data_IF_488433590393
#
_entry.id   IF_488433590393
#
_cell.length_a   1.000
_cell.length_b   1.000
_cell.length_c   1.000
_cell.angle_alpha   90.00
_cell.angle_beta   90.00
_cell.angle_gamma   90.00
#
_symmetry.space_group_name_H-M   'P 1'
#
loop_
_entity.id
_entity.type
_entity.pdbx_description
1 polymer ?
#
# COMPACT_ATOMS: atom_id res chain seq x y z
N UNK A 1 -12.02 -21.65 -26.64
CA UNK A 1 -12.04 -20.07 -26.21
C UNK A 1 -11.93 -19.60 -27.58
N UNK A 2 -11.26 -19.20 -28.37
CA UNK A 2 -10.75 -18.29 -29.58
C UNK A 2 -12.45 -18.09 -30.45
N UNK A 3 -12.82 -19.23 -30.69
CA UNK A 3 -14.28 -19.16 -31.47
C UNK A 3 -15.64 -18.55 -30.88
N UNK A 4 -15.35 -18.52 -28.86
CA UNK A 4 -16.30 -17.46 -28.18
C UNK A 4 -15.98 -16.53 -28.10
N UNK A 5 -14.84 -15.94 -27.86
CA UNK A 5 -14.48 -14.44 -28.28
C UNK A 5 -14.48 -13.82 -29.54
N UNK A 6 -14.10 -14.44 -30.51
CA UNK A 6 -14.42 -14.19 -32.07
C UNK A 6 -15.89 -13.88 -32.33
N UNK A 7 -16.80 -15.17 -31.57
CA UNK A 7 -18.26 -14.69 -31.47
C UNK A 7 -18.69 -13.30 -30.90
N UNK A 8 -17.88 -13.01 -29.21
CA UNK A 8 -18.27 -12.20 -28.86
C UNK A 8 -17.77 -10.62 -29.21
N UNK A 9 -16.58 -11.09 -30.44
CA UNK A 9 -16.12 -9.49 -30.66
C UNK A 9 -17.33 -9.05 -32.29
N UNK A 10 -17.54 -9.93 -32.40
CA UNK A 10 -18.93 -9.63 -33.76
C UNK A 10 -20.07 -8.87 -33.20
N UNK A 11 -20.45 -9.29 -32.08
CA UNK A 11 -21.59 -8.63 -31.51
C UNK A 11 -21.47 -6.83 -31.41
N UNK A 12 -22.28 -6.60 -31.97
CA UNK A 12 -22.47 -5.01 -32.65
C UNK A 12 -23.27 -4.00 -31.33
N UNK A 13 -24.03 -4.61 -30.49
CA UNK A 13 -24.65 -4.31 -29.48
C UNK A 13 -23.79 -4.16 -28.66
N UNK A 14 -23.53 -3.38 -27.29
CA UNK A 14 -22.38 -2.65 -27.01
C UNK A 14 -22.74 -4.02 -25.42
N UNK A 15 -24.15 -3.90 -25.10
CA UNK A 15 -24.54 -4.50 -23.79
C UNK A 15 -24.73 -5.72 -23.92
N UNK A 16 -25.37 -5.89 -24.87
CA UNK A 16 -24.94 -7.84 -24.84
C UNK A 16 -23.90 -8.48 -25.35
N UNK A 17 -22.96 -6.98 -26.04
CA UNK A 17 -21.26 -7.94 -26.33
C UNK A 17 -20.86 -7.81 -24.74
N UNK A 18 -20.76 -6.68 -23.81
CA UNK A 18 -20.24 -6.82 -22.49
C UNK A 18 -20.43 -8.26 -21.94
N UNK A 19 -22.23 -8.61 -21.76
CA UNK A 19 -22.67 -9.75 -20.96
C UNK A 19 -22.26 -11.11 -21.49
N UNK A 20 -22.00 -11.30 -22.75
CA UNK A 20 -20.97 -12.18 -23.32
C UNK A 20 -19.65 -12.86 -22.88
N UNK A 21 -19.05 -11.09 -22.82
CA UNK A 21 -17.83 -11.47 -22.35
C UNK A 21 -17.64 -11.86 -20.83
N UNK A 22 -18.39 -11.44 -20.23
CA UNK A 22 -18.68 -11.65 -18.29
C UNK A 22 -19.07 -13.51 -18.38
N UNK A 23 -20.16 -14.00 -19.46
CA UNK A 23 -20.23 -15.22 -19.32
C UNK A 23 -19.36 -15.80 -19.52
N UNK A 24 -18.27 -15.62 -20.74
CA UNK A 24 -17.18 -15.99 -20.84
C UNK A 24 -15.91 -15.78 -19.51
N UNK A 25 -15.47 -14.93 -19.23
CA UNK A 25 -14.83 -14.89 -18.02
C UNK A 25 -15.04 -15.40 -16.80
N UNK A 26 -16.52 -15.65 -16.17
CA UNK A 26 -16.87 -16.66 -15.18
C UNK A 26 -16.91 -18.30 -15.83
N UNK A 27 -16.79 -18.61 -16.99
CA UNK A 27 -16.15 -20.08 -17.22
C UNK A 27 -14.56 -20.09 -16.95
N UNK A 28 -14.19 -18.56 -17.54
CA UNK A 28 -12.91 -19.18 -16.99
C UNK A 28 -12.28 -19.30 -15.99
N UNK A 29 -12.66 -18.43 -14.74
CA UNK A 29 -12.19 -18.50 -13.82
C UNK A 29 -12.83 -19.12 -13.00
N UNK A 30 -13.94 -19.85 -13.44
CA UNK A 30 -14.80 -21.12 -13.11
C UNK A 30 -14.02 -22.89 -12.58
N UNK A 31 -13.42 -22.92 -13.72
CA UNK A 31 -12.38 -23.86 -14.08
C UNK A 31 -11.66 -24.51 -12.86
N UNK A 32 -12.11 -26.10 -12.43
CA UNK A 32 -11.14 -26.29 -11.40
C UNK A 32 -10.46 -27.64 -11.61
N UNK A 33 -9.02 -27.84 -11.63
CA UNK A 33 -8.29 -26.60 -11.70
C UNK A 33 -8.72 -25.38 -12.33
N UNK A 34 -7.53 -24.13 -12.05
CA UNK A 34 -8.31 -23.02 -12.63
C UNK A 34 -7.25 -22.98 -13.97
N UNK A 35 -7.54 -23.13 -15.54
CA UNK A 35 -6.75 -23.17 -16.35
C UNK A 35 -5.91 -21.77 -16.42
N UNK A 36 -4.87 -21.07 -16.22
CA UNK A 36 -4.06 -19.97 -16.19
C UNK A 36 -3.84 -19.95 -17.65
N UNK A 37 -4.16 -20.58 -18.43
CA UNK A 37 -3.69 -20.18 -19.79
C UNK A 37 -4.98 -19.76 -20.55
N UNK A 38 -5.80 -20.53 -20.41
CA UNK A 38 -7.51 -19.60 -20.47
C UNK A 38 -7.80 -18.22 -19.96
N UNK A 39 -7.26 -18.14 -18.75
CA UNK A 39 -7.12 -16.72 -18.06
C UNK A 39 -6.16 -15.30 -18.95
N UNK A 40 -4.97 -16.07 -19.25
CA UNK A 40 -3.81 -15.14 -20.05
C UNK A 40 -4.45 -15.01 -21.03
N UNK A 41 -5.18 -16.06 -22.36
CA UNK A 41 -5.56 -15.51 -23.83
C UNK A 41 -7.00 -14.70 -23.39
N UNK A 42 -7.55 -14.66 -22.12
CA UNK A 42 -8.59 -13.61 -21.66
C UNK A 42 -8.40 -12.29 -21.86
N UNK A 43 -7.01 -12.44 -21.28
CA UNK A 43 -6.42 -10.78 -21.12
C UNK A 43 -5.68 -10.61 -22.23
N UNK A 44 -5.25 -11.20 -23.29
CA UNK A 44 -4.43 -10.76 -24.40
C UNK A 44 -5.50 -10.33 -25.35
N UNK A 45 -6.92 -11.01 -24.84
CA UNK A 45 -7.61 -10.64 -25.76
C UNK A 45 -8.56 -8.89 -25.71
N UNK A 46 -8.57 -8.96 -24.53
CA UNK A 46 -9.30 -7.46 -23.76
C UNK A 46 -8.34 -6.55 -24.02
N UNK A 47 -6.80 -6.93 -24.45
CA UNK A 47 -6.15 -5.77 -24.54
C UNK A 47 -5.68 -5.05 -25.58
N UNK A 48 -6.56 -6.23 -27.04
CA UNK A 48 -6.37 -6.18 -28.35
C UNK A 48 -7.21 -4.48 -28.42
N UNK A 49 -6.57 -5.14 -29.77
CA UNK A 49 -7.71 -3.29 -30.44
C UNK A 49 -8.69 -4.08 -31.04
N UNK A 50 -8.74 -5.12 -31.24
CA UNK A 50 -10.42 -5.71 -31.34
C UNK A 50 -11.36 -5.64 -30.63
N UNK A 51 -11.08 -5.24 -28.81
CA UNK A 51 -12.15 -4.35 -27.98
C UNK A 51 -12.27 -3.19 -27.84
N UNK A 52 -13.45 -3.13 -28.17
CA UNK A 52 -13.69 -0.98 -27.77
C UNK A 52 -13.31 -1.08 -26.39
N UNK A 53 -12.35 -0.09 -26.41
CA UNK A 53 -11.66 0.23 -24.88
C UNK A 53 -12.77 0.60 -23.85
N UNK A 54 -14.25 0.52 -23.99
CA UNK A 54 -15.14 1.03 -22.87
C UNK A 54 -15.60 -0.35 -22.01
N UNK A 55 -15.54 -1.20 -23.05
CA UNK A 55 -15.65 -2.94 -23.25
C UNK A 55 -14.83 -3.54 -22.45
N UNK A 56 -13.24 -3.37 -22.84
CA UNK A 56 -11.62 -3.72 -21.99
C UNK A 56 -11.88 -3.41 -20.70
N UNK A 57 -12.27 -1.76 -19.93
CA UNK A 57 -12.11 -1.55 -18.99
C UNK A 57 -13.40 -1.93 -18.19
N UNK A 58 -14.43 -1.70 -18.61
CA UNK A 58 -15.46 -2.73 -17.86
C UNK A 58 -15.51 -4.18 -17.11
N UNK A 59 -14.54 -4.97 -18.21
CA UNK A 59 -14.29 -6.77 -18.58
C UNK A 59 -12.80 -6.70 -17.31
N UNK A 60 -11.98 -5.97 -17.54
CA UNK A 60 -10.97 -6.30 -17.02
C UNK A 60 -11.11 -5.33 -15.26
N UNK A 61 -12.05 -4.29 -15.19
CA UNK A 61 -12.36 -4.05 -13.89
C UNK A 61 -12.62 -5.31 -12.79
N UNK A 62 -13.67 -5.66 -13.83
CA UNK A 62 -15.00 -7.17 -13.11
C UNK A 62 -13.81 -8.44 -12.93
N UNK A 63 -12.59 -8.78 -14.05
CA UNK A 63 -11.90 -9.72 -13.51
C UNK A 63 -10.80 -9.52 -12.57
N UNK A 64 -10.44 -8.21 -12.40
CA UNK A 64 -9.14 -7.68 -11.04
C UNK A 64 -10.40 -7.85 -9.70
N UNK A 65 -11.28 -7.42 -10.05
CA UNK A 65 -12.24 -8.04 -8.77
C UNK A 65 -12.26 -9.26 -7.88
N UNK A 66 -13.21 -9.93 -9.57
CA UNK A 66 -12.52 -11.54 -8.85
C UNK A 66 -11.51 -12.64 -8.79
N UNK A 67 -10.26 -11.86 -8.56
CA UNK A 67 -9.16 -11.72 -8.73
C UNK A 67 -9.14 -12.64 -7.54
N UNK A 68 -9.64 -12.16 -6.17
CA UNK A 68 -9.47 -12.00 -5.23
C UNK A 68 -10.05 -13.67 -4.57
N UNK A 69 -11.02 -14.16 -5.34
CA UNK A 69 -11.76 -15.66 -5.36
C UNK A 69 -10.84 -16.50 -5.27
N UNK A 70 -9.53 -16.52 -6.22
CA UNK A 70 -8.61 -17.54 -6.68
C UNK A 70 -7.90 -18.07 -5.73
N UNK A 71 -7.32 -19.16 -5.87
CA UNK A 71 -6.07 -19.39 -5.24
C UNK A 71 -4.98 -18.60 -5.09
N UNK A 72 -4.14 -18.35 -4.12
CA UNK A 72 -2.84 -17.37 -3.95
C UNK A 72 -1.90 -17.52 -5.17
N UNK A 73 -1.39 -18.59 -5.50
CA UNK A 73 -0.31 -18.51 -6.32
C UNK A 73 -1.02 -18.62 -7.87
N UNK A 74 -1.84 -19.15 -8.05
CA UNK A 74 -2.94 -18.70 -9.83
C UNK A 74 -3.36 -17.20 -9.82
N UNK A 75 -3.91 -16.32 -8.62
CA UNK A 75 -3.92 -15.10 -8.15
C UNK A 75 -2.75 -14.12 -8.25
N UNK A 76 -1.47 -14.73 -8.17
CA UNK A 76 -0.25 -13.79 -8.77
C UNK A 76 0.40 -14.29 -9.86
N UNK A 77 0.22 -15.04 -10.43
CA UNK A 77 0.46 -15.25 -11.79
C UNK A 77 -0.28 -15.01 -12.87
N UNK A 78 -1.50 -14.93 -13.15
CA UNK A 78 -2.54 -14.30 -13.80
C UNK A 78 -2.66 -12.66 -13.37
N UNK A 79 -2.09 -12.37 -12.44
CA UNK A 79 -2.27 -10.49 -11.77
C UNK A 79 -0.94 -10.07 -12.29
N UNK A 80 0.04 -10.71 -12.27
CA UNK A 80 1.43 -10.41 -13.00
C UNK A 80 1.29 -10.85 -14.67
N UNK A 81 0.80 -11.30 -14.81
CA UNK A 81 0.62 -11.82 -16.64
C UNK A 81 -0.51 -9.92 -17.11
N UNK A 82 -1.52 -10.27 -15.86
CA UNK A 82 -2.07 -9.01 -16.46
C UNK A 82 -1.50 -7.70 -16.60
N UNK A 83 -0.90 -7.55 -15.57
CA UNK A 83 -0.04 -6.46 -15.37
C UNK A 83 0.70 -5.87 -16.39
N UNK A 84 1.52 -7.44 -16.73
CA UNK A 84 2.65 -6.93 -17.90
C UNK A 84 1.81 -7.28 -19.44
N UNK A 85 0.86 -7.60 -20.03
CA UNK A 85 0.10 -7.42 -21.08
C UNK A 85 -0.44 -5.54 -21.08
N UNK A 86 -0.97 -5.45 -19.77
CA UNK A 86 -1.72 -3.94 -19.48
C UNK A 86 -0.78 -2.74 -19.59
N UNK A 87 0.62 -2.63 -19.47
CA UNK A 87 1.64 -2.01 -19.46
C UNK A 87 1.62 -0.97 -20.58
N UNK A 88 1.90 -1.78 -22.11
CA UNK A 88 2.15 -0.88 -22.63
C UNK A 88 0.98 0.49 -23.41
N UNK A 89 -0.42 -0.49 -22.98
CA UNK A 89 -1.16 0.81 -22.50
C UNK A 89 -1.91 1.26 -21.42
N UNK A 90 -0.77 1.61 -20.11
CA UNK A 90 -1.25 1.64 -18.82
C UNK A 90 -2.08 3.01 -18.70
N UNK A 91 -1.60 4.00 -19.33
CA UNK A 91 -2.75 5.18 -19.11
C UNK A 91 -4.13 4.88 -20.12
N UNK A 92 -4.41 4.08 -20.45
CA UNK A 92 -5.61 3.64 -21.14
C UNK A 92 -6.51 2.53 -19.80
N UNK A 93 -5.95 2.30 -19.02
CA UNK A 93 -6.04 0.89 -18.14
C UNK A 93 -5.49 1.29 -16.41
N UNK A 94 -5.33 2.60 -15.97
CA UNK A 94 -4.88 3.28 -14.50
C UNK A 94 -5.81 2.64 -13.74
N UNK A 95 -6.96 2.56 -13.87
CA UNK A 95 -7.81 2.39 -12.53
C UNK A 95 -8.12 0.41 -12.40
N UNK A 96 -8.12 -0.33 -13.60
CA UNK A 96 -7.72 -1.75 -13.25
C UNK A 96 -6.32 -1.90 -12.40
N UNK A 97 -5.21 -1.13 -13.08
CA UNK A 97 -4.11 -1.80 -12.74
C UNK A 97 -4.38 -1.16 -11.14
N UNK A 98 -4.82 -0.09 -10.79
CA UNK A 98 -4.91 0.17 -9.43
C UNK A 98 -5.43 -1.21 -8.31
N UNK A 99 -6.91 -1.83 -9.20
CA UNK A 99 -7.26 -2.84 -8.80
C UNK A 99 -6.47 -3.81 -8.56
N UNK A 100 -5.45 -4.25 -9.14
CA UNK A 100 -4.87 -5.20 -9.37
C UNK A 100 -3.59 -5.20 -8.67
N UNK A 101 -3.11 -4.12 -8.27
CA UNK A 101 -1.51 -3.85 -7.50
C UNK A 101 -1.84 -3.83 -6.08
N UNK A 102 -3.09 -3.22 -6.15
CA UNK A 102 -3.50 -3.09 -4.13
C UNK A 102 -4.25 -5.15 -3.85
N UNK A 103 -5.15 -5.78 -4.61
CA UNK A 103 -5.11 -6.86 -4.03
C UNK A 103 -4.06 -7.77 -4.38
N UNK A 104 -2.93 -7.53 -5.26
CA UNK A 104 -1.44 -7.95 -5.26
C UNK A 104 -1.10 -7.78 -3.53
N UNK A 105 -0.92 -6.26 -3.44
CA UNK A 105 0.13 -5.92 -2.11
C UNK A 105 -1.14 -6.78 -0.87
N UNK A 106 -2.38 -6.78 -0.74
CA UNK A 106 -2.94 -7.25 0.59
C UNK A 106 -2.37 -8.61 0.24
N UNK A 107 -2.60 -9.66 -1.00
CA UNK A 107 -2.12 -10.88 -0.95
C UNK A 107 -0.28 -10.95 -0.44
N UNK A 108 0.18 -10.70 -1.01
CA UNK A 108 1.78 -10.32 -0.46
C UNK A 108 1.96 -10.08 0.97
N UNK A 109 0.85 -9.03 2.01
CA UNK A 109 1.20 -8.82 2.67
C UNK A 109 0.45 -9.88 3.71
N UNK A 110 -0.40 -10.74 3.28
CA UNK A 110 -1.14 -11.60 4.26
C UNK A 110 0.00 -12.88 4.18
N UNK A 111 0.55 -13.36 3.12
CA UNK A 111 1.95 -14.00 2.95
C UNK A 111 2.77 -13.73 3.45
N UNK A 112 3.09 -12.39 4.46
CA UNK A 112 4.56 -11.59 5.68
C UNK A 112 5.64 -11.34 4.08
N UNK A 113 5.41 -10.94 2.92
CA UNK A 113 6.04 -11.03 2.11
C UNK A 113 6.19 -9.09 1.56
N UNK A 114 6.40 -8.09 2.68
CA UNK A 114 6.60 -7.14 2.89
C UNK A 114 7.19 -6.45 1.90
N UNK A 115 8.29 -6.35 1.80
CA UNK A 115 8.86 -6.01 0.48
C UNK A 115 8.21 -6.02 -0.99
N UNK A 116 7.61 -7.02 -1.37
CA UNK A 116 6.89 -7.29 -2.41
C UNK A 116 5.70 -6.62 -2.68
N UNK A 117 5.09 -6.54 -1.37
CA UNK A 117 3.22 -5.51 -1.09
C UNK A 117 3.79 -4.11 -1.51
N UNK A 118 5.22 -3.95 -1.21
CA UNK A 118 5.04 -2.49 -1.05
C UNK A 118 5.67 -2.17 -2.34
N UNK A 119 6.64 -3.09 -3.06
CA UNK A 119 6.52 -2.64 -4.68
C UNK A 119 5.31 -2.68 -5.48
N UNK A 120 4.56 -3.65 -5.03
CA UNK A 120 3.07 -3.47 -5.83
C UNK A 120 2.36 -2.14 -5.38
N UNK A 121 2.45 -2.01 -4.48
CA UNK A 121 1.86 -0.12 -4.17
C UNK A 121 2.94 0.53 -4.70
N UNK A 122 3.86 1.09 -4.48
CA UNK A 122 4.82 1.49 -5.10
C UNK A 122 4.96 1.97 -6.75
N UNK A 123 4.00 0.88 -7.25
CA UNK A 123 4.06 1.02 -8.78
C UNK A 123 2.81 1.55 -9.26
N UNK A 124 1.57 2.04 -8.31
CA UNK A 124 0.52 2.89 -8.26
C UNK A 124 1.14 4.10 -8.88
N UNK A 125 0.63 5.02 -9.87
CA UNK A 125 0.85 6.71 -10.33
C UNK A 125 0.18 7.71 -9.06
N UNK A 126 0.65 7.68 -7.86
CA UNK A 126 0.04 8.75 -7.33
C UNK A 126 0.17 10.42 -8.10
N UNK A 127 0.43 10.36 -9.14
CA UNK A 127 0.75 12.02 -9.83
C UNK A 127 0.04 12.08 -10.81
N UNK A 128 -0.43 10.66 -11.18
CA UNK A 128 -1.38 10.76 -12.55
C UNK A 128 -2.18 12.03 -12.94
N UNK A 129 -2.06 12.63 -13.69
CA UNK A 129 -2.96 14.04 -14.52
C UNK A 129 -3.68 13.57 -14.76
N UNK A 130 -4.21 12.22 -14.77
CA UNK A 130 -5.71 11.66 -15.46
C UNK A 130 -6.79 11.46 -14.50
N UNK A 131 -6.18 10.65 -13.30
CA UNK A 131 -6.96 11.07 -12.23
C UNK A 131 -6.76 11.51 -11.00
N UNK A 132 -7.56 12.37 -10.67
CA UNK A 132 -7.56 13.43 -9.31
C UNK A 132 -7.60 12.42 -8.17
N UNK A 133 -6.69 12.06 -7.69
CA UNK A 133 -6.73 11.25 -6.56
C UNK A 133 -6.49 12.71 -5.37
N UNK A 134 -7.48 12.50 -3.84
CA UNK A 134 -7.42 12.92 -3.07
C UNK A 134 -6.21 12.78 -2.22
N UNK A 135 -5.86 13.94 -1.70
CA UNK A 135 -4.33 14.18 -0.67
C UNK A 135 -4.57 13.33 0.24
N UNK A 136 -5.60 12.68 0.68
CA UNK A 136 -6.05 11.68 1.63
C UNK A 136 -5.17 10.16 1.39
N UNK A 137 -5.80 10.07 0.14
CA UNK A 137 -5.40 8.77 -0.67
C UNK A 137 -4.04 8.88 -0.71
N UNK A 138 -3.24 10.37 -1.19
CA UNK A 138 -2.32 9.84 -1.59
C UNK A 138 -1.03 9.33 -0.14
N UNK A 139 -1.34 10.06 1.15
CA UNK A 139 -0.90 10.25 2.13
C UNK A 139 -0.95 8.61 2.59
N UNK A 140 -2.20 8.01 2.76
CA UNK A 140 -2.47 6.43 3.04
C UNK A 140 -1.44 5.95 2.70
N UNK A 141 -1.16 5.90 1.46
CA UNK A 141 -0.78 5.23 0.65
C UNK A 141 1.01 5.10 0.80
N UNK A 142 1.50 6.52 1.06
CA UNK A 142 3.02 6.34 1.08
C UNK A 142 3.08 6.07 2.48
N UNK A 143 2.15 6.79 3.88
CA UNK A 143 2.64 5.63 4.81
C UNK A 143 2.44 3.81 4.64
N UNK A 144 1.38 4.02 4.12
CA UNK A 144 1.62 2.04 4.04
C UNK A 144 2.51 1.81 3.51
N UNK A 145 3.05 1.94 2.49
CA UNK A 145 4.23 1.56 1.58
C UNK A 145 5.46 1.62 2.75
N UNK A 146 5.64 2.96 3.46
CA UNK A 146 6.89 2.83 4.31
C UNK A 146 6.99 2.45 5.56
N UNK A 147 5.61 1.81 5.79
CA UNK A 147 5.05 0.87 7.08
C UNK A 147 5.81 -0.69 6.32
N UNK A 148 5.08 -1.37 5.10
CA UNK A 148 5.89 -2.51 4.56
C UNK A 148 7.05 -2.36 4.32
N UNK A 149 7.65 -1.56 3.61
CA UNK A 149 9.69 -1.98 3.96
C UNK A 149 10.22 -1.33 4.92
N UNK A 150 9.38 -0.64 6.33
CA UNK A 150 10.29 -1.08 7.39
C UNK A 150 9.71 -2.58 8.13
N UNK A 151 9.05 -3.49 7.49
CA UNK A 151 8.89 -4.66 8.14
C UNK A 151 9.97 -5.52 7.59
N UNK A 152 10.50 -4.90 6.57
CA UNK A 152 11.64 -5.85 5.87
C UNK A 152 12.88 -5.15 6.55
N UNK A 153 12.70 -4.10 7.46
CA UNK A 153 13.99 -2.88 7.80
C UNK A 153 14.68 -2.33 6.33
N UNK A 154 14.03 -1.92 5.66
CA UNK A 154 14.07 -1.43 4.55
C UNK A 154 14.02 0.30 4.48
N UNK A 155 14.94 0.53 5.61
CA UNK A 155 14.47 1.92 5.63
C UNK A 155 14.73 3.10 4.79
N UNK A 156 15.89 2.35 3.41
CA UNK A 156 16.11 3.10 2.55
C UNK A 156 14.87 3.59 1.42
N UNK A 157 14.35 2.60 1.23
CA UNK A 157 12.99 2.32 0.40
C UNK A 157 11.75 3.30 0.61
N UNK A 158 11.29 2.70 2.50
CA UNK A 158 10.51 3.90 4.00
C UNK A 158 10.87 5.32 3.55
N UNK A 159 12.26 5.54 3.71
CA UNK A 159 12.38 7.04 3.20
C UNK A 159 11.78 7.67 2.20
N UNK A 160 11.88 7.36 1.52
CA UNK A 160 11.51 7.91 0.10
C UNK A 160 10.07 8.11 -0.04
N UNK A 161 8.86 6.99 0.42
CA UNK A 161 7.98 7.24 0.36
C UNK A 161 7.37 8.09 1.57
N UNK A 162 8.18 8.25 2.82
CA UNK A 162 7.59 8.99 3.94
C UNK A 162 8.11 10.59 3.71
N UNK A 163 8.86 10.84 2.70
CA UNK A 163 9.62 12.00 2.60
C UNK A 163 8.15 12.43 1.73
N UNK A 164 7.34 11.98 0.78
CA UNK A 164 6.27 12.39 -0.09
C UNK A 164 5.32 12.49 0.85
N UNK A 165 4.61 11.45 2.03
CA UNK A 165 4.24 11.93 3.01
C UNK A 165 3.72 12.77 3.61
N UNK A 166 5.27 13.87 4.28
CA UNK A 166 6.01 14.89 4.47
C UNK A 166 5.04 16.18 4.25
N UNK A 167 4.52 16.39 2.69
CA UNK A 167 4.40 17.37 2.10
C UNK A 167 2.49 17.52 2.31
N UNK A 168 2.03 16.35 2.72
CA UNK A 168 0.62 15.94 2.62
C UNK A 168 -0.07 16.09 3.97
N UNK A 169 1.07 15.75 4.88
CA UNK A 169 0.70 15.19 6.40
C UNK A 169 0.45 16.66 6.95
N UNK A 170 0.89 17.58 7.18
CA UNK A 170 0.44 19.05 7.46
C UNK A 170 -0.95 19.69 7.42
N UNK A 171 -1.50 19.22 6.41
CA UNK A 171 -3.11 19.59 5.65
C UNK A 171 -3.71 18.64 5.92
N UNK A 172 -3.67 17.08 6.39
CA UNK A 172 -4.32 16.22 6.82
C UNK A 172 -4.94 16.31 8.28
N UNK A 173 -6.35 16.50 8.27
CA UNK A 173 -7.25 15.83 9.10
C UNK A 173 -7.27 14.76 10.30
N UNK A 174 -6.54 13.65 9.65
CA UNK A 174 -6.65 12.49 9.94
C UNK A 174 -5.53 12.57 11.17
N UNK A 175 -6.12 12.31 11.86
CA UNK A 175 -5.23 12.40 13.22
C UNK A 175 -4.74 10.56 13.44
N UNK A 176 -5.29 9.59 13.31
CA UNK A 176 -4.91 8.65 13.77
C UNK A 176 -4.13 8.36 12.26
N UNK A 177 -3.71 8.90 10.87
CA UNK A 177 -2.88 8.93 10.19
C UNK A 177 -1.33 9.60 9.98
N UNK A 178 -2.12 10.78 10.80
CA UNK A 178 -0.69 11.57 11.24
C UNK A 178 -0.15 10.99 12.49
N UNK A 179 -0.59 10.61 12.98
CA UNK A 179 0.08 9.37 13.72
C UNK A 179 1.04 8.01 13.25
N UNK A 180 0.22 7.03 12.56
CA UNK A 180 1.24 6.40 12.05
C UNK A 180 2.57 6.95 10.89
N UNK A 181 1.99 8.05 10.51
CA UNK A 181 3.29 8.85 9.79
C UNK A 181 4.35 9.25 11.00
N UNK A 182 3.87 9.53 12.19
CA UNK A 182 4.78 9.92 12.65
C UNK A 182 5.76 8.78 13.74
N UNK A 183 4.95 7.58 13.27
CA UNK A 183 5.82 6.33 14.28
C UNK A 183 6.48 6.01 13.05
N UNK A 184 6.38 5.94 11.95
CA UNK A 184 7.11 5.68 10.62
C UNK A 184 8.39 6.16 10.51
N UNK A 185 7.94 7.37 10.37
CA UNK A 185 8.93 8.33 10.52
C UNK A 185 10.17 8.64 11.96
N UNK A 186 9.96 8.06 12.78
CA UNK A 186 10.82 7.77 13.67
C UNK A 186 11.18 6.58 13.59
N UNK A 187 10.80 5.36 13.02
CA UNK A 187 11.96 4.15 13.12
C UNK A 187 12.52 4.36 11.85
N UNK A 188 11.91 5.38 10.89
CA UNK A 188 13.41 5.25 9.66
C UNK A 188 14.02 5.74 10.17
N UNK A 189 14.42 6.80 11.25
CA UNK A 189 15.62 7.93 11.80
C UNK A 189 16.19 7.12 12.41
N UNK A 190 15.37 5.84 13.15
CA UNK A 190 16.74 5.19 14.02
C UNK A 190 17.10 3.93 13.47
N UNK A 191 16.60 3.55 12.63
CA UNK A 191 17.06 2.62 11.16
C UNK A 191 18.84 2.95 10.81
N UNK A 192 18.06 4.14 10.26
CA UNK A 192 19.05 4.92 9.75
C UNK A 192 20.49 5.78 10.42
N UNK A 193 19.96 5.44 11.79
CA UNK A 193 20.93 5.84 13.11
C UNK A 193 21.01 7.64 12.74
N UNK A 194 19.80 8.09 12.84
CA UNK A 194 19.65 9.63 13.15
C UNK A 194 19.25 9.37 14.40
N UNK A 195 19.96 8.80 15.36
CA UNK A 195 19.34 8.46 17.11
C UNK A 195 19.06 9.92 17.68
N UNK A 196 19.21 10.89 17.66
CA UNK A 196 19.68 12.17 18.35
C UNK A 196 17.75 12.39 17.60
N UNK A 197 17.71 12.84 16.46
CA UNK A 197 16.45 12.75 15.39
C UNK A 197 15.44 11.97 16.21
N UNK A 198 15.18 10.43 16.10
CA UNK A 198 14.31 9.62 16.41
C UNK A 198 14.07 9.81 17.83
N UNK A 199 14.82 10.03 18.17
CA UNK A 199 14.83 10.41 20.20
C UNK A 199 13.70 11.33 20.26
N UNK A 200 13.88 12.30 19.68
CA UNK A 200 13.17 13.55 19.53
C UNK A 200 11.53 13.20 19.03
N UNK A 201 11.59 12.46 17.99
CA UNK A 201 10.08 11.86 17.68
C UNK A 201 9.71 10.86 18.82
N UNK A 202 10.25 9.78 19.36
CA UNK A 202 9.73 9.09 19.49
C UNK A 202 9.15 9.25 21.06
N UNK A 203 9.83 10.81 21.47
CA UNK A 203 9.38 11.27 22.87
C UNK A 203 8.37 12.08 22.73
N UNK A 204 8.35 13.04 21.50
CA UNK A 204 6.98 13.51 21.38
C UNK A 204 5.99 12.68 21.33
N UNK A 205 6.08 11.31 20.19
CA UNK A 205 5.03 10.25 20.51
C UNK A 205 4.48 9.88 21.81
N UNK A 206 5.83 9.65 23.15
CA UNK A 206 5.35 9.10 24.10
C UNK A 206 4.76 10.32 25.54
N UNK A 207 4.59 11.19 24.52
CA UNK A 207 3.55 12.36 25.29
C UNK A 207 1.82 12.75 24.64
N UNK A 208 1.46 11.85 24.06
CA UNK A 208 -0.07 11.53 23.58
C UNK A 208 -0.68 11.84 24.73
N UNK A 209 -1.26 13.02 25.44
CA UNK A 209 -2.32 12.70 25.93
C UNK A 209 -3.49 11.92 25.50
N UNK A 210 -3.62 12.03 24.56
CA UNK A 210 -4.94 11.78 23.83
C UNK A 210 -4.91 9.99 24.08
N UNK A 211 -6.02 8.99 24.45
CA UNK A 211 -6.17 7.86 24.91
C UNK A 211 -7.07 7.20 23.53
N UNK A 212 -7.55 8.18 22.68
CA UNK A 212 -8.37 7.76 21.43
C UNK A 212 -8.13 9.04 20.82
N UNK A 213 -7.40 8.32 19.41
CA UNK A 213 -7.41 8.89 18.41
C UNK A 213 -8.41 8.16 16.91
N UNK A 214 -9.68 9.37 16.63
CA UNK A 214 -10.81 8.95 15.78
C UNK A 214 -11.31 7.37 16.54
N UNK A 215 -11.25 6.26 15.78
CA UNK A 215 -11.91 5.28 15.78
C UNK A 215 -10.21 4.16 16.62
N UNK A 216 -9.39 5.09 16.53
CA UNK A 216 -8.37 3.59 17.29
C UNK A 216 -7.99 4.43 18.89
N UNK A 217 -8.03 3.25 19.45
CA UNK A 217 -7.78 3.26 20.78
C UNK A 217 -6.13 3.32 20.60
N UNK A 218 -5.31 4.14 21.91
CA UNK A 218 -4.19 3.99 22.02
C UNK A 218 -3.97 3.37 22.93
N UNK A 219 -3.02 2.20 22.91
CA UNK A 219 -2.28 1.16 23.72
C UNK A 219 -1.34 2.35 24.63
N UNK A 220 -1.45 1.86 26.06
CA UNK A 220 -0.55 2.72 26.68
C UNK A 220 0.54 1.68 26.82
N UNK A 221 0.92 0.42 26.71
CA UNK A 221 2.18 -0.06 25.87
C UNK A 221 2.87 0.25 24.97
N UNK A 222 1.95 1.01 23.91
CA UNK A 222 2.77 1.36 22.84
C UNK A 222 3.24 2.29 23.26
N UNK A 223 2.57 3.78 23.73
CA UNK A 223 3.56 5.06 24.57
C UNK A 223 4.66 4.74 25.29
N UNK A 224 4.59 4.03 25.83
CA UNK A 224 5.51 3.40 26.85
C UNK A 224 6.83 2.37 26.43
N UNK A 225 6.96 1.90 25.12
CA UNK A 225 7.76 1.06 24.20
C UNK A 225 8.10 2.83 23.18
N UNK A 226 7.51 3.70 22.89
CA UNK A 226 8.03 4.57 22.25
C UNK A 226 8.92 5.55 23.55
N UNK A 227 8.41 5.98 24.96
CA UNK A 227 9.44 6.59 25.45
C UNK A 227 10.96 5.52 26.01
N UNK A 228 10.38 4.11 25.96
CA UNK A 228 11.74 3.23 25.93
C UNK A 228 12.60 3.50 24.86
N UNK A 229 12.24 3.60 23.37
CA UNK A 229 12.90 3.80 22.37
C UNK A 229 13.51 4.82 21.96
N UNK A 230 13.06 6.16 22.56
CA UNK A 230 13.36 7.42 22.61
C UNK A 230 14.50 7.28 23.86
N UNK A 231 14.73 6.94 24.68
CA UNK A 231 15.60 6.81 26.02
C UNK A 231 17.02 5.74 24.96
N UNK A 232 16.11 4.95 24.69
CA UNK A 232 17.44 3.84 23.83
C UNK A 232 18.19 4.84 22.43
N UNK A 233 17.62 5.40 21.60
CA UNK A 233 18.33 6.60 20.72
C UNK A 233 19.01 7.49 21.27
N UNK A 234 18.66 7.94 22.53
CA UNK A 234 18.96 9.27 23.22
C UNK A 234 20.55 8.54 23.69
N UNK A 235 20.83 7.41 23.95
CA UNK A 235 21.34 6.35 24.81
C UNK A 235 22.93 6.03 23.25
N UNK A 236 22.13 5.85 22.50
CA UNK A 236 23.23 5.51 21.13
C UNK A 236 23.62 6.73 20.38
N UNK A 237 22.87 7.81 20.49
CA UNK A 237 23.40 8.88 19.79
C UNK A 237 24.52 9.41 20.50
N UNK A 238 25.00 10.12 19.19
CA UNK A 238 26.82 10.55 19.55
C UNK A 238 26.62 11.62 20.69
N UNK A 239 28.22 11.80 21.52
CA UNK A 239 28.07 12.77 22.97
C UNK A 239 28.29 14.23 22.31
N UNK A 240 27.17 14.71 23.12
CA UNK A 240 27.69 16.44 22.62
C UNK A 240 26.18 17.09 23.64
N UNK A 241 26.27 18.05 23.76
CA UNK A 241 25.09 19.33 24.70
C UNK A 241 23.66 18.84 24.34
N UNK A 242 22.98 18.61 22.75
CA UNK A 242 22.02 18.10 22.56
C UNK A 242 21.52 16.84 23.07
N UNK A 243 22.48 16.09 22.69
CA UNK A 243 22.33 14.35 23.54
C UNK A 243 22.16 14.34 25.41
N UNK A 244 22.64 15.40 25.86
CA UNK A 244 22.83 15.72 27.57
C UNK A 244 21.55 16.80 27.74
N UNK A 245 21.26 17.18 27.05
CA UNK A 245 19.90 18.32 27.28
C UNK A 245 18.39 17.09 27.13
N UNK A 246 17.96 16.11 26.38
CA UNK A 246 17.62 15.10 26.29
C UNK A 246 17.46 14.18 27.08
N UNK A 247 18.87 13.59 27.61
CA UNK A 247 18.70 12.58 28.68
C UNK A 247 18.17 13.47 29.77
N UNK A 248 18.71 14.80 29.94
CA UNK A 248 17.97 15.78 30.89
C UNK A 248 16.50 15.57 31.29
N UNK A 249 16.07 16.16 30.38
CA UNK A 249 14.51 15.45 29.71
C UNK A 249 13.98 14.35 30.39
N UNK A 250 14.51 13.33 29.46
CA UNK A 250 14.03 11.87 30.06
C UNK A 250 14.19 11.01 30.99
N UNK A 251 15.17 11.46 31.62
CA UNK A 251 15.64 11.68 33.38
C UNK A 251 14.10 12.20 34.01
N UNK A 252 13.87 12.99 33.81
CA UNK A 252 12.76 13.94 34.37
C UNK A 252 11.48 13.06 34.87
N UNK A 253 10.88 12.72 33.34
CA UNK A 253 9.42 12.16 33.31
C UNK A 253 9.92 10.55 33.46
N UNK A 254 10.78 9.67 33.54
CA UNK A 254 10.92 8.54 34.03
C UNK A 254 10.82 8.38 35.75
N UNK A 255 11.21 9.58 36.37
CA UNK A 255 10.93 9.85 38.15
C UNK A 255 9.43 9.86 37.90
N UNK A 256 8.97 10.41 36.95
CA UNK A 256 7.65 11.31 37.42
C UNK A 256 6.82 9.82 37.24
N UNK A 257 6.90 9.46 36.55
CA UNK A 257 6.13 7.76 36.12
C UNK A 257 6.24 6.86 37.01
N UNK A 258 7.46 6.72 37.08
CA UNK A 258 7.52 5.28 38.31
C UNK A 258 7.08 5.54 39.83
N UNK A 259 6.92 7.01 40.44
CA UNK A 259 6.12 6.97 41.34
C UNK A 259 4.90 6.76 41.63
N UNK A 260 4.59 6.05 42.66
CA UNK A 260 2.86 6.24 42.91
C UNK A 260 1.73 6.42 43.07
#
# INVERSE_FOLDING_TARGET
MEGALATAAAITDQRQKIEHYRLILASVLSSSPVDTSLAKRFIDHMVSDEVPLVVSRQLLQSFAQDLGRLEADVQKEIAHYALAQIQPRVVSFEEQVLIIREKLAELYESEQQWSKAAQMLSGIDLDSGVRILDDMYKLSKCVQIARLYLEDDDAVNAEAFINKASFLVSNSQHEVLNLQYKVCYARILDLKRKFLEAALRYYDISQIEKRQIGDEEIDEDALEQALSAAVTCTILAAAGPQRSRVLATLYKVSVNTSSP
#
